data_IF_201770584549
#
_entry.id   IF_201770584549
#
_cell.length_a   1.000
_cell.length_b   1.000
_cell.length_c   1.000
_cell.angle_alpha   90.00
_cell.angle_beta   90.00
_cell.angle_gamma   90.00
#
_symmetry.space_group_name_H-M   'P 1'
#
loop_
_entity.id
_entity.type
_entity.pdbx_description
1 polymer ?
#
# COMPACT_ATOMS: atom_id res chain seq x y z
N UNK A 1 13.03 -4.67 17.73
CA UNK A 1 12.66 -4.08 16.60
C UNK A 1 12.22 -2.53 16.98
N UNK A 2 11.36 -2.17 17.82
CA UNK A 2 11.19 -1.24 18.57
C UNK A 2 12.54 -0.27 19.18
N UNK A 3 13.80 -1.22 19.61
CA UNK A 3 15.45 -0.73 19.70
C UNK A 3 15.67 0.34 19.12
N UNK A 4 15.54 -0.91 17.63
CA UNK A 4 15.93 -0.23 16.11
C UNK A 4 15.34 0.77 16.04
N UNK A 5 13.71 1.16 15.77
CA UNK A 5 13.53 2.07 15.36
C UNK A 5 13.76 3.69 16.05
N UNK A 6 14.17 3.21 17.48
CA UNK A 6 14.50 4.18 18.59
C UNK A 6 16.20 4.40 18.42
N UNK A 7 17.16 3.50 17.52
CA UNK A 7 18.16 4.18 17.27
C UNK A 7 18.29 4.48 15.43
N UNK A 8 17.28 4.25 15.00
CA UNK A 8 17.41 4.39 13.43
C UNK A 8 16.33 4.69 12.89
N UNK A 9 15.38 5.91 13.64
CA UNK A 9 14.43 6.30 13.46
C UNK A 9 13.54 6.93 11.79
N UNK A 10 14.96 7.20 11.12
CA UNK A 10 14.67 7.71 9.61
C UNK A 10 14.94 6.10 8.49
N UNK A 11 15.03 4.83 9.16
CA UNK A 11 15.14 3.84 8.27
C UNK A 11 13.86 3.51 7.94
N UNK A 12 13.09 3.10 6.87
CA UNK A 12 12.24 3.03 6.37
C UNK A 12 11.83 1.06 6.60
N UNK A 13 12.92 0.47 6.67
CA UNK A 13 12.95 -0.82 6.46
C UNK A 13 12.65 -1.06 7.99
N UNK A 14 13.45 -0.14 9.06
CA UNK A 14 13.14 -0.72 10.27
C UNK A 14 11.55 -0.54 10.90
N UNK A 15 11.22 0.47 10.41
CA UNK A 15 9.53 1.20 10.52
C UNK A 15 8.74 -0.48 9.89
N UNK A 16 9.30 -1.05 8.62
CA UNK A 16 8.14 -1.77 7.55
C UNK A 16 8.56 -3.26 8.50
N UNK A 17 9.27 -3.54 9.38
CA UNK A 17 9.45 -4.72 10.20
C UNK A 17 9.01 -4.49 11.39
N UNK A 18 9.06 -3.27 12.30
CA UNK A 18 8.27 -3.50 13.21
C UNK A 18 6.94 -2.95 13.24
N UNK A 19 5.72 -2.69 11.97
CA UNK A 19 4.79 -2.77 11.32
C UNK A 19 4.43 -4.30 11.14
N UNK A 20 5.72 -5.25 10.71
CA UNK A 20 4.97 -6.76 10.22
C UNK A 20 4.97 -7.31 11.59
N UNK A 21 5.33 -6.83 12.91
CA UNK A 21 5.51 -7.58 14.26
C UNK A 21 4.61 -7.24 14.83
N UNK A 22 4.30 -6.03 14.84
CA UNK A 22 2.57 -5.89 15.32
C UNK A 22 1.77 -6.52 14.28
N UNK A 23 1.77 -7.00 13.59
CA UNK A 23 0.86 -7.26 12.44
C UNK A 23 0.53 -8.84 12.77
N UNK A 24 1.76 -9.52 13.23
CA UNK A 24 1.81 -10.89 13.58
C UNK A 24 1.17 -10.85 14.85
N UNK A 25 1.39 -9.86 15.88
CA UNK A 25 1.07 -10.52 17.12
C UNK A 25 -0.78 -10.03 16.59
N UNK A 26 -1.33 -9.52 16.39
CA UNK A 26 -2.22 -9.37 16.13
C UNK A 26 -3.46 -10.73 16.32
N UNK A 27 -3.58 -10.83 17.46
CA UNK A 27 -4.52 -12.61 17.00
C UNK A 27 -6.04 -12.16 17.93
N UNK A 28 -6.50 -13.18 17.17
CA UNK A 28 -8.11 -12.60 16.79
C UNK A 28 -8.43 -13.14 18.93
N UNK A 29 -8.01 -14.06 19.61
CA UNK A 29 -7.99 -14.57 21.12
C UNK A 29 -8.09 -13.46 21.74
N UNK A 30 -6.60 -12.52 21.26
CA UNK A 30 -5.98 -11.33 22.38
C UNK A 30 -6.40 -10.11 22.17
N UNK A 31 -7.06 -10.01 20.96
CA UNK A 31 -7.47 -8.70 19.87
C UNK A 31 -7.63 -7.36 20.62
N UNK A 32 -6.21 -7.29 20.71
CA UNK A 32 -5.99 -5.76 21.33
C UNK A 32 -5.66 -4.49 19.78
N UNK A 33 -7.11 -3.69 20.21
CA UNK A 33 -7.01 -3.09 18.93
C UNK A 33 -5.98 -1.84 18.49
N UNK A 34 -5.36 -1.60 19.89
CA UNK A 34 -3.99 -0.78 19.33
C UNK A 34 -2.63 -1.50 18.55
N UNK A 35 -2.76 -2.90 19.04
CA UNK A 35 -1.52 -3.77 18.01
C UNK A 35 -1.78 -3.38 16.64
N UNK A 36 -3.21 -3.25 15.67
CA UNK A 36 -3.20 -3.09 14.44
C UNK A 36 -2.79 -1.61 13.85
N UNK A 37 -3.50 -0.67 15.12
CA UNK A 37 -3.46 0.90 14.91
C UNK A 37 -2.34 0.93 14.92
N UNK A 38 -1.01 0.24 15.64
CA UNK A 38 0.64 0.33 15.44
C UNK A 38 1.29 0.11 14.79
N UNK A 39 0.53 -0.99 13.79
CA UNK A 39 1.07 -1.76 12.72
C UNK A 39 0.71 -0.55 11.70
N UNK A 40 -0.07 -0.21 11.44
CA UNK A 40 -0.94 1.17 10.31
C UNK A 40 0.02 1.92 10.59
N UNK A 41 0.47 2.84 11.62
CA UNK A 41 1.11 3.41 11.88
C UNK A 41 2.38 3.60 11.40
N UNK A 42 3.39 2.29 11.43
CA UNK A 42 4.24 1.92 11.36
C UNK A 42 4.50 1.64 10.08
N UNK A 43 3.56 0.81 9.41
CA UNK A 43 3.48 1.67 7.34
C UNK A 43 2.93 2.76 7.41
N UNK A 44 2.69 3.66 7.65
CA UNK A 44 2.79 4.90 7.64
C UNK A 44 3.71 5.91 7.56
N UNK A 45 4.35 5.36 8.47
CA UNK A 45 5.82 5.81 8.51
C UNK A 45 6.71 5.28 7.74
N UNK A 46 6.74 4.15 7.23
CA UNK A 46 7.46 3.40 6.41
C UNK A 46 7.33 4.74 5.40
N UNK A 47 6.13 4.74 4.83
CA UNK A 47 5.89 5.60 3.31
C UNK A 47 6.26 7.17 3.39
N UNK A 48 6.18 7.69 4.40
CA UNK A 48 6.37 8.68 4.66
C UNK A 48 7.97 9.12 4.24
N UNK A 49 8.65 7.84 5.00
CA UNK A 49 10.30 8.04 4.66
C UNK A 49 10.47 7.66 2.86
N UNK A 50 10.36 6.34 2.68
CA UNK A 50 10.11 6.09 1.38
C UNK A 50 8.54 6.04 0.68
N UNK A 51 8.44 7.04 -0.15
CA UNK A 51 6.79 6.84 -0.67
C UNK A 51 6.86 5.55 -1.67
N UNK A 52 8.31 5.68 -2.26
CA UNK A 52 8.05 4.50 -3.06
C UNK A 52 7.88 3.31 -2.83
N UNK A 53 7.57 2.62 -1.55
CA UNK A 53 7.75 1.17 -1.02
C UNK A 53 6.43 0.76 -1.08
N UNK A 54 6.31 -0.06 -2.54
CA UNK A 54 5.55 -0.62 -2.94
C UNK A 54 4.99 -1.79 -1.80
N UNK A 55 5.52 -2.53 -1.34
CA UNK A 55 5.31 -3.37 0.07
C UNK A 55 4.44 -3.25 0.89
N UNK A 56 4.97 -1.97 1.71
CA UNK A 56 4.23 -1.36 2.62
C UNK A 56 3.55 -0.93 1.74
N UNK A 57 3.20 0.26 1.26
CA UNK A 57 1.71 -0.25 0.62
C UNK A 57 0.66 -0.82 0.01
N UNK A 58 1.41 -2.26 0.04
CA UNK A 58 0.47 -3.10 -0.34
C UNK A 58 -0.11 -4.31 1.01
N UNK A 59 1.22 -3.98 2.30
CA UNK A 59 0.89 -4.40 3.60
C UNK A 59 -0.49 -4.07 4.30
N UNK A 60 -0.21 -2.25 3.93
CA UNK A 60 -0.79 -1.24 4.77
C UNK A 60 -2.57 -1.08 4.04
N UNK A 61 -2.68 -1.97 2.37
CA UNK A 61 -3.52 -1.85 2.41
C UNK A 61 -4.77 -3.14 2.61
N UNK A 62 -3.81 -4.21 2.58
CA UNK A 62 -4.78 -5.75 2.83
C UNK A 62 -5.21 -5.46 4.40
N UNK A 63 -4.06 -4.95 5.26
CA UNK A 63 -4.79 -4.30 6.81
C UNK A 63 -5.63 -3.13 6.97
N UNK A 64 -5.67 -2.47 6.19
CA UNK A 64 -6.78 -1.50 6.33
C UNK A 64 -8.32 -2.12 5.79
N UNK A 65 -8.07 -2.95 4.29
CA UNK A 65 -9.63 -3.61 4.16
C UNK A 65 -9.99 -4.68 4.90
N UNK A 66 -8.70 -5.69 5.58
CA UNK A 66 -9.14 -6.77 6.68
C UNK A 66 -10.29 -5.94 7.92
N UNK A 67 -10.10 -4.60 8.67
CA UNK A 67 -10.37 -4.07 9.37
C UNK A 67 -11.40 -3.02 9.12
N UNK A 68 -11.48 -2.80 8.04
CA UNK A 68 -12.76 -1.97 7.51
C UNK A 68 -12.56 -0.64 7.26
N UNK A 69 -11.25 -0.51 6.77
CA UNK A 69 -10.46 1.14 6.95
C UNK A 69 -10.51 1.13 5.58
N UNK A 70 -11.74 0.96 4.76
CA UNK A 70 -12.03 1.42 2.60
C UNK A 70 -11.10 2.46 2.31
N UNK A 71 -11.08 3.78 3.22
CA UNK A 71 -10.83 4.77 2.94
C UNK A 71 -9.59 5.33 3.22
N UNK A 72 -8.85 4.13 3.90
CA UNK A 72 -6.94 3.86 4.43
C UNK A 72 -7.07 3.55 3.06
N UNK A 73 -7.14 2.43 2.51
CA UNK A 73 -7.03 1.35 1.64
C UNK A 73 -6.68 2.08 0.38
N UNK A 74 -7.73 3.00 0.06
CA UNK A 74 -8.05 3.72 -1.10
C UNK A 74 -6.88 4.71 -1.05
N UNK A 75 -6.81 5.70 -0.07
CA UNK A 75 -5.64 6.54 -0.29
C UNK A 75 -4.22 5.78 -0.51
N UNK A 76 -4.17 5.17 0.18
CA UNK A 76 -2.52 4.18 0.22
C UNK A 76 -2.53 3.69 -1.17
N UNK A 77 -3.73 3.61 -2.30
CA UNK A 77 -2.91 2.90 -3.28
C UNK A 77 -3.31 3.68 -4.20
N UNK A 78 -3.96 5.29 -4.03
CA UNK A 78 -4.35 5.98 -4.88
C UNK A 78 -2.51 6.73 -4.87
N UNK A 79 -2.14 6.90 -3.50
CA UNK A 79 -0.62 7.44 -3.32
C UNK A 79 0.40 6.66 -4.12
N UNK A 80 0.02 5.17 -4.12
CA UNK A 80 1.09 4.29 -4.42
C UNK A 80 1.09 4.60 -5.89
N UNK A 81 0.19 4.49 -6.56
CA UNK A 81 0.08 4.78 -8.06
C UNK A 81 1.43 6.11 -8.63
N UNK A 82 0.43 7.13 -8.05
CA UNK A 82 1.26 8.66 -8.21
C UNK A 82 2.89 8.38 -8.10
N UNK A 83 3.40 7.63 -7.31
CA UNK A 83 4.58 7.70 -6.41
C UNK A 83 5.49 6.90 -7.46
N UNK A 84 4.59 5.34 -7.83
CA UNK A 84 5.24 4.94 -8.65
C UNK A 84 4.39 4.45 -10.10
N UNK A 85 4.46 5.22 -10.99
CA UNK A 85 3.52 5.42 -12.21
C UNK A 85 4.06 4.57 -13.41
N UNK A 86 5.16 3.68 -12.84
CA UNK A 86 5.67 3.25 -14.06
C UNK A 86 5.45 1.39 -13.74
N UNK A 87 4.78 1.15 -12.32
CA UNK A 87 4.81 0.30 -12.03
C UNK A 87 3.17 -0.53 -11.90
N UNK A 88 2.93 -1.49 -13.00
CA UNK A 88 1.53 -1.97 -12.92
C UNK A 88 0.82 -2.62 -11.70
N UNK A 89 1.83 -3.14 -11.01
CA UNK A 89 1.03 -4.13 -10.05
C UNK A 89 0.41 -2.65 -9.07
N UNK A 90 0.78 -1.38 -9.04
CA UNK A 90 0.33 -0.25 -8.17
C UNK A 90 -1.03 -0.40 -8.82
N UNK A 91 -1.19 -0.07 -10.61
CA UNK A 91 -2.54 -0.21 -10.73
C UNK A 91 -3.48 -1.12 -10.70
N UNK A 92 -3.16 -2.45 -10.53
CA UNK A 92 -3.82 -3.53 -10.53
C UNK A 92 -4.30 -3.82 -8.95
N UNK A 93 -3.90 -3.58 -7.70
CA UNK A 93 -3.82 -3.37 -6.59
C UNK A 93 -4.86 -2.03 -6.22
N UNK A 94 -4.69 -1.23 -7.09
CA UNK A 94 -6.08 0.30 -6.79
C UNK A 94 -7.00 -0.34 -7.43
N UNK A 95 -7.30 -0.86 -8.46
CA UNK A 95 -8.89 -1.41 -9.44
C UNK A 95 -8.99 -2.32 -8.86
N UNK A 96 -8.60 -3.19 -7.94
CA UNK A 96 -8.71 -4.19 -6.92
C UNK A 96 -9.72 -3.72 -5.84
N UNK A 97 -8.78 -3.02 -5.27
CA UNK A 97 -9.51 -1.81 -4.19
C UNK A 97 -10.67 -1.23 -4.70
N UNK A 98 -10.84 -0.43 -5.39
CA UNK A 98 -11.95 -0.13 -5.94
C UNK A 98 -13.25 -1.14 -6.18
N UNK A 99 -12.84 -2.28 -6.45
CA UNK A 99 -13.49 -3.29 -6.68
C UNK A 99 -14.42 -3.66 -5.78
N UNK A 100 -13.45 -3.80 -4.76
CA UNK A 100 -13.98 -4.34 -3.24
C UNK A 100 -14.83 -3.43 -2.52
N UNK A 101 -14.53 -1.96 -2.77
CA UNK A 101 -15.42 -1.09 -2.41
C UNK A 101 -16.53 -0.50 -3.22
N UNK A 102 -16.79 -1.54 -4.23
CA UNK A 102 -18.01 -1.13 -4.85
C UNK A 102 -18.14 0.16 -5.92
N UNK A 103 -16.60 0.93 -5.82
CA UNK A 103 -16.28 2.07 -6.97
C UNK A 103 -16.07 1.40 -8.33
N UNK A 104 -16.94 1.12 -9.36
CA UNK A 104 -17.12 0.70 -10.33
C UNK A 104 -16.46 1.71 -11.43
N UNK A 105 -16.77 2.82 -11.37
CA UNK A 105 -16.96 4.06 -12.24
C UNK A 105 -15.10 4.65 -11.96
N UNK A 106 -14.54 4.27 -11.37
CA UNK A 106 -13.46 4.76 -10.18
C UNK A 106 -12.30 3.04 -10.99
N UNK A 107 -12.98 2.10 -10.62
CA UNK A 107 -11.99 1.20 -11.31
C UNK A 107 -12.15 1.77 -12.52
N UNK A 108 -13.29 1.29 -13.52
CA UNK A 108 -12.99 1.32 -14.79
C UNK A 108 -11.79 2.58 -15.26
N UNK A 109 -11.97 3.54 -14.99
CA UNK A 109 -10.86 4.62 -15.13
C UNK A 109 -9.46 4.54 -14.94
N UNK A 110 -9.43 3.89 -13.57
CA UNK A 110 -7.92 3.02 -13.28
C UNK A 110 -7.68 1.83 -14.23
N UNK A 111 -8.80 1.14 -14.21
CA UNK A 111 -8.05 0.16 -15.93
C UNK A 111 -8.01 1.48 -17.00
N UNK A 112 -8.86 2.18 -17.94
CA UNK A 112 -8.27 2.98 -18.72
C UNK A 112 -6.70 3.37 -18.71
N UNK A 113 -6.69 4.25 -17.60
CA UNK A 113 -5.29 4.73 -17.53
C UNK A 113 -3.78 3.57 -17.30
N UNK A 114 -4.42 2.51 -17.24
CA UNK A 114 -3.66 1.23 -17.45
C UNK A 114 -3.14 1.18 -18.51
N UNK A 115 -4.11 0.65 -18.97
CA UNK A 115 -4.09 0.23 -20.78
C UNK A 115 -2.95 1.39 -21.38
N UNK A 116 -3.76 2.70 -21.34
CA UNK A 116 -3.37 3.90 -21.81
C UNK A 116 -1.86 3.88 -21.87
N UNK A 117 -1.44 4.15 -20.53
CA UNK A 117 0.37 4.23 -20.06
C UNK A 117 0.76 3.12 -20.20
N UNK A 118 0.43 1.91 -20.80
CA UNK A 118 1.17 0.57 -21.09
C UNK A 118 1.28 0.23 -22.20
N UNK A 119 0.31 1.02 -22.88
CA UNK A 119 -0.12 0.24 -23.91
C UNK A 119 1.06 1.62 -24.86
N UNK A 120 1.04 2.77 -24.76
CA UNK A 120 2.15 3.70 -25.37
C UNK A 120 3.49 3.22 -25.18
N UNK A 121 3.92 2.80 -23.75
CA UNK A 121 5.23 2.19 -23.53
C UNK A 121 5.67 0.83 -24.40
N UNK A 122 4.31 0.43 -24.54
CA UNK A 122 5.04 -1.02 -25.43
C UNK A 122 4.73 -0.60 -26.99
N UNK A 123 4.28 0.24 -27.26
CA UNK A 123 4.53 0.71 -29.01
C UNK A 123 5.91 1.44 -28.74
N UNK A 124 6.31 2.20 -28.07
CA UNK A 124 7.99 2.62 -27.82
C UNK A 124 8.85 1.87 -27.97
N UNK A 125 8.70 0.55 -27.15
CA UNK A 125 9.32 -0.63 -27.52
C UNK A 125 9.36 -1.57 -28.72
N UNK A 126 7.92 -1.69 -28.93
CA UNK A 126 8.47 -1.91 -30.11
C UNK A 126 8.55 -1.32 -32.19
N UNK A 127 8.96 0.19 -31.99
CA UNK A 127 9.26 1.14 -32.83
C UNK A 127 10.73 1.30 -32.43
N UNK A 128 11.58 0.57 -31.98
CA UNK A 128 12.49 1.04 -31.22
C UNK A 128 13.52 -1.33 -31.46
#
# INVERSE_FOLDING_TARGET
YERLVEMTPEDPIAWYNLAGVYVELDNPLVSDYNTIDMGIQCYMRTLELEPTHLEASFKLMEIALNHKKSDLAIKVMESAVENNPDEPLAYYNLISVYDKCKMFEQAEEARKRLKERFAKKAKESSAS
#
